data_IF_253237432233
#
_entry.id   IF_253237432233
#
_cell.length_a   1.000
_cell.length_b   1.000
_cell.length_c   1.000
_cell.angle_alpha   90.00
_cell.angle_beta   90.00
_cell.angle_gamma   90.00
#
_symmetry.space_group_name_H-M   'P 1'
#
loop_
_entity.id
_entity.type
_entity.pdbx_description
1 polymer ?
#
# COMPACT_ATOMS: atom_id res chain seq x y z
N UNK A 1 -1.59 6.03 8.57
CA UNK A 1 -0.94 5.19 9.21
C UNK A 1 -0.51 5.91 10.95
N UNK A 2 -0.84 4.76 11.53
CA UNK A 2 -1.05 5.61 13.44
C UNK A 2 -0.33 4.49 14.21
N UNK A 3 0.18 5.25 15.27
CA UNK A 3 1.00 4.19 16.03
C UNK A 3 0.41 4.43 17.94
N UNK A 4 0.05 3.82 18.68
CA UNK A 4 -0.24 4.04 19.89
C UNK A 4 0.80 3.56 20.93
N UNK A 5 1.15 4.38 21.66
CA UNK A 5 2.71 3.56 22.30
C UNK A 5 3.60 3.24 21.63
N UNK A 6 4.58 2.76 21.86
CA UNK A 6 5.92 2.00 20.92
C UNK A 6 5.33 0.52 21.31
N UNK A 7 3.89 -0.10 20.91
CA UNK A 7 3.81 -1.21 21.04
C UNK A 7 2.55 -2.07 19.84
N UNK A 8 2.00 -0.57 19.61
CA UNK A 8 0.79 -0.39 18.55
C UNK A 8 1.40 0.24 17.25
N UNK A 9 0.91 -0.35 16.51
CA UNK A 9 1.00 0.33 15.10
C UNK A 9 -0.01 -0.17 13.85
N UNK A 10 -0.92 0.70 13.47
CA UNK A 10 -1.97 0.24 12.45
C UNK A 10 -1.29 1.49 11.02
N UNK A 11 -1.78 0.35 10.02
CA UNK A 11 -1.26 1.13 8.73
C UNK A 11 -2.66 0.56 8.33
N UNK A 12 -3.69 1.69 7.48
CA UNK A 12 -4.60 1.88 6.92
C UNK A 12 -4.66 1.33 5.32
N UNK A 13 -3.62 1.42 5.05
CA UNK A 13 -3.07 1.01 3.54
C UNK A 13 -2.89 -0.81 3.05
N UNK A 14 -3.18 -1.34 2.21
CA UNK A 14 -2.82 -2.96 2.56
C UNK A 14 -1.46 -3.14 1.96
N UNK A 15 -0.22 -3.15 2.66
CA UNK A 15 0.97 -3.28 2.13
C UNK A 15 1.15 -5.14 1.86
N UNK A 16 -0.09 -5.87 2.14
CA UNK A 16 -0.24 -7.26 1.27
C UNK A 16 -0.98 -6.98 0.07
N UNK A 17 -0.94 -6.25 -0.48
CA UNK A 17 -1.83 -6.27 -1.84
C UNK A 17 -0.57 -6.23 -2.57
N UNK A 18 -0.73 -7.40 -3.58
CA UNK A 18 -0.19 -7.67 -4.81
C UNK A 18 -0.80 -7.37 -6.11
N UNK A 19 -0.21 -6.97 -7.09
CA UNK A 19 -0.67 -6.89 -8.58
C UNK A 19 -2.01 -7.96 -8.58
N UNK A 20 -1.57 -9.07 -8.72
CA UNK A 20 -2.34 -10.26 -8.63
C UNK A 20 -3.80 -9.58 -8.10
N UNK A 21 -3.63 -9.51 -6.98
CA UNK A 21 -4.79 -8.96 -5.72
C UNK A 21 -5.70 -7.75 -6.46
N UNK A 22 -4.29 -6.85 -6.65
CA UNK A 22 -5.50 -5.82 -7.40
C UNK A 22 -5.97 -6.05 -8.32
N UNK A 23 -5.63 -6.67 -9.47
CA UNK A 23 -6.01 -7.31 -10.81
C UNK A 23 -7.27 -8.43 -10.23
N UNK A 24 -7.17 -8.69 -9.29
CA UNK A 24 -8.46 -9.53 -9.44
C UNK A 24 -9.59 -9.02 -8.72
N UNK A 25 -9.22 -7.70 -8.06
CA UNK A 25 -10.43 -6.81 -7.19
C UNK A 25 -11.23 -6.16 -8.43
N UNK A 26 -10.46 -5.28 -8.89
CA UNK A 26 -10.93 -4.54 -10.66
C UNK A 26 -11.41 -6.08 -11.61
N UNK A 27 -11.57 -7.03 -11.50
CA UNK A 27 -11.87 -7.88 -12.01
C UNK A 27 -13.67 -8.43 -11.65
N UNK A 28 -13.66 -8.35 -10.40
CA UNK A 28 -15.05 -8.15 -8.99
C UNK A 28 -15.63 -7.05 -9.57
N UNK A 29 -15.20 -6.11 -9.59
CA UNK A 29 -15.72 -4.68 -9.46
C UNK A 29 -16.74 -4.30 -11.55
N UNK A 30 -15.88 -5.22 -12.27
CA UNK A 30 -16.58 -5.48 -13.78
C UNK A 30 -17.84 -6.41 -13.87
N UNK A 31 -17.53 -7.32 -13.37
CA UNK A 31 -18.26 -8.18 -13.08
C UNK A 31 -19.41 -8.39 -12.48
N UNK A 32 -19.88 -7.19 -11.71
CA UNK A 32 -20.70 -6.92 -10.44
C UNK A 32 -21.46 -5.47 -11.37
N UNK A 33 -20.72 -4.89 -12.38
CA UNK A 33 -21.11 -3.77 -12.98
C UNK A 33 -21.31 -2.36 -12.23
N UNK A 34 -20.26 -2.27 -10.96
CA UNK A 34 -19.89 -1.41 -10.09
C UNK A 34 -18.45 -0.28 -11.41
N UNK A 35 -18.19 -0.96 -12.32
CA UNK A 35 -17.25 0.36 -12.89
C UNK A 35 -17.95 0.09 -13.87
N UNK A 36 -17.05 0.48 -15.43
CA UNK A 36 -16.69 0.45 -17.22
C UNK A 36 -15.90 -0.49 -17.09
N UNK A 37 -16.04 -0.99 -18.60
CA UNK A 37 -14.69 -1.70 -19.04
C UNK A 37 -13.33 -0.95 -19.52
N UNK A 38 -14.00 0.12 -19.70
CA UNK A 38 -13.00 1.33 -20.13
C UNK A 38 -12.38 1.72 -18.97
N UNK A 39 -12.94 1.85 -17.53
CA UNK A 39 -12.44 2.31 -16.49
C UNK A 39 -11.65 1.41 -16.52
N UNK A 40 -12.29 0.09 -15.76
CA UNK A 40 -11.39 -1.36 -15.89
C UNK A 40 -9.70 -1.58 -16.80
N UNK A 41 -10.08 -1.48 -17.43
CA UNK A 41 -8.62 -1.33 -18.92
C UNK A 41 -7.65 -0.58 -18.56
N UNK A 42 -8.32 0.95 -18.04
CA UNK A 42 -7.66 1.75 -17.58
C UNK A 42 -6.29 1.69 -15.81
N UNK A 43 -7.59 1.55 -15.30
CA UNK A 43 -7.13 0.36 -13.93
C UNK A 43 -5.99 -0.72 -13.53
N UNK A 44 -6.25 -1.29 -14.91
CA UNK A 44 -5.26 -2.88 -15.00
C UNK A 44 -3.84 -2.04 -15.78
N UNK A 45 -4.05 -0.87 -16.66
CA UNK A 45 -2.63 -0.44 -17.44
C UNK A 45 -1.80 0.19 -16.02
N UNK A 46 -2.65 1.16 -15.62
CA UNK A 46 -1.97 2.03 -14.85
C UNK A 46 -1.45 0.54 -13.12
N UNK A 47 -2.41 -0.49 -12.83
CA UNK A 47 -1.44 -1.77 -11.65
C UNK A 47 -0.79 -1.99 -12.16
N UNK A 48 -0.65 -2.64 -13.88
CA UNK A 48 0.64 -3.12 -14.59
C UNK A 48 2.12 -2.36 -14.12
N UNK A 49 2.13 -1.02 -14.48
CA UNK A 49 2.95 0.01 -14.18
C UNK A 49 3.51 0.14 -12.87
N UNK A 50 3.06 -0.18 -11.94
CA UNK A 50 3.10 0.47 -10.50
C UNK A 50 3.83 -1.04 -9.66
N UNK A 51 4.72 -0.57 -9.27
CA UNK A 51 5.42 -1.96 -7.92
C UNK A 51 5.35 -1.20 -6.68
N UNK A 52 4.36 -2.04 -5.93
CA UNK A 52 4.67 -2.09 -4.91
C UNK A 52 6.27 -1.98 -3.98
N UNK A 53 6.76 -0.97 -3.17
CA UNK A 53 7.71 -0.60 -2.55
C UNK A 53 7.60 -1.60 -1.17
N UNK A 54 8.39 -2.74 -1.39
CA UNK A 54 8.37 -3.99 -0.55
C UNK A 54 9.43 -3.56 0.62
N UNK A 55 10.50 -2.89 0.05
CA UNK A 55 11.66 -2.44 0.85
C UNK A 55 11.08 -1.70 1.61
N UNK A 56 10.83 -0.66 1.11
CA UNK A 56 10.24 0.28 2.22
C UNK A 56 9.31 -0.29 3.12
N UNK A 57 8.19 -0.64 2.90
CA UNK A 57 7.79 -2.04 3.89
C UNK A 57 8.13 -2.35 4.76
N UNK A 58 9.14 -3.33 4.64
CA UNK A 58 9.94 -3.72 5.61
C UNK A 58 11.18 -2.86 6.25
N UNK A 59 11.60 -2.00 5.71
CA UNK A 59 11.69 -0.89 6.70
C UNK A 59 11.28 -0.50 7.14
N UNK A 60 10.32 0.40 7.16
CA UNK A 60 9.67 0.67 7.94
C UNK A 60 8.60 -0.78 9.23
N UNK A 61 8.37 -1.61 8.99
CA UNK A 61 8.11 -2.43 9.98
C UNK A 61 9.14 -3.04 10.90
N UNK A 62 10.35 -3.09 10.55
CA UNK A 62 11.90 -3.53 11.17
C UNK A 62 11.98 -2.24 12.10
N UNK A 63 11.68 -1.32 11.52
CA UNK A 63 11.85 -0.16 11.93
C UNK A 63 11.26 -0.12 13.48
N UNK A 64 9.91 -0.12 13.30
CA UNK A 64 9.03 -0.35 14.33
C UNK A 64 9.08 -1.39 15.72
N UNK A 65 8.92 -2.29 14.98
CA UNK A 65 9.85 -4.00 16.04
C UNK A 65 11.18 -3.57 17.00
N UNK A 66 12.02 -2.86 15.99
CA UNK A 66 13.44 -2.53 16.92
C UNK A 66 13.08 -1.31 18.19
N UNK A 67 11.87 -0.71 18.07
CA UNK A 67 11.78 0.09 18.60
C UNK A 67 12.34 1.68 18.12
N UNK A 68 12.93 1.69 17.25
CA UNK A 68 13.85 3.01 16.62
C UNK A 68 13.04 3.82 15.34
N UNK A 69 11.76 3.32 15.59
CA UNK A 69 10.39 4.31 15.06
C UNK A 69 10.65 5.83 15.25
N UNK A 70 11.33 6.55 15.02
CA UNK A 70 11.43 8.20 15.75
C UNK A 70 10.49 8.52 14.41
N UNK A 71 9.45 9.16 15.11
CA UNK A 71 8.36 10.13 14.21
C UNK A 71 9.23 11.01 13.51
N UNK A 72 10.36 11.78 14.38
CA UNK A 72 11.01 13.22 13.51
C UNK A 72 12.09 12.89 12.71
N UNK A 73 12.15 11.36 12.26
CA UNK A 73 13.12 11.59 10.82
C UNK A 73 12.66 10.34 10.16
N UNK A 74 11.67 9.46 10.30
CA UNK A 74 10.91 8.41 9.77
C UNK A 74 10.18 8.76 8.44
N UNK A 75 9.50 9.88 8.61
CA UNK A 75 8.24 10.69 8.42
C UNK A 75 8.94 11.17 6.62
N UNK A 76 9.42 11.90 7.04
CA UNK A 76 10.28 13.31 5.95
C UNK A 76 11.48 12.54 4.61
N UNK A 77 11.64 11.25 4.99
CA UNK A 77 12.48 10.16 4.15
C UNK A 77 11.78 9.32 3.66
N UNK A 78 10.69 8.85 4.15
CA UNK A 78 9.27 8.24 3.34
C UNK A 78 8.64 8.84 2.47
N UNK A 79 8.88 8.79 0.80
CA UNK A 79 7.92 9.14 0.01
C UNK A 79 6.47 8.55 0.16
N UNK A 80 5.77 8.85 0.83
CA UNK A 80 4.62 8.20 1.58
C UNK A 80 3.75 8.36 0.18
N UNK A 81 3.98 9.18 -1.17
CA UNK A 81 3.10 8.94 -2.60
C UNK A 81 3.40 7.52 -3.14
N UNK A 82 4.22 6.77 -2.70
CA UNK A 82 4.56 5.54 -3.53
C UNK A 82 4.18 4.42 -2.46
N UNK A 83 3.66 4.88 -0.97
CA UNK A 83 3.28 3.51 -0.40
C UNK A 83 1.45 3.40 -0.50
N UNK A 84 0.94 4.29 -0.90
CA UNK A 84 -0.60 4.17 -1.23
C UNK A 84 -0.55 4.33 -3.40
#
# INVERSE_FOLDING_TARGET
>A
MFRYGDHIMGIQGHPEYSKDILLNIIDRFIQRNFITENFAMRLKEKAGMWEPDKEAWKRLCISFLKGRYCERNGIENMNIGGIF
#
